data_IF_513339314262
#
_entry.id   IF_513339314262
#
_cell.length_a   1.000
_cell.length_b   1.000
_cell.length_c   1.000
_cell.angle_alpha   90.00
_cell.angle_beta   90.00
_cell.angle_gamma   90.00
#
_symmetry.space_group_name_H-M   'P 1'
#
loop_
_entity.id
_entity.type
_entity.pdbx_description
1 polymer ?
#
# COMPACT_ATOMS: atom_id res chain seq x y z
N UNK A 1 -0.68 -10.62 19.64
CA UNK A 1 0.68 -10.13 19.53
C UNK A 1 1.59 -10.18 20.19
N UNK A 2 2.71 -10.05 20.21
CA UNK A 2 3.41 -9.71 21.19
C UNK A 2 3.92 -8.45 21.61
N UNK A 3 4.34 -8.09 22.95
CA UNK A 3 4.48 -6.94 23.03
C UNK A 3 5.63 -6.21 22.28
N UNK A 4 6.81 -6.94 21.72
CA UNK A 4 7.51 -6.67 20.35
C UNK A 4 7.24 -6.23 19.18
N UNK A 5 6.01 -6.92 18.77
CA UNK A 5 5.17 -6.72 17.50
C UNK A 5 4.37 -5.51 17.78
N UNK A 6 3.71 -5.58 19.10
CA UNK A 6 2.87 -4.00 19.57
C UNK A 6 3.80 -2.99 19.44
N UNK A 7 4.92 -3.02 19.99
CA UNK A 7 5.89 -1.78 19.63
C UNK A 7 5.80 -1.53 18.43
N UNK A 8 6.56 -2.09 17.36
CA UNK A 8 6.91 -2.21 16.35
C UNK A 8 5.68 -1.45 15.45
N UNK A 9 4.64 -2.20 15.11
CA UNK A 9 3.40 -1.75 14.88
C UNK A 9 3.04 -0.06 15.46
N UNK A 10 3.51 0.27 16.34
CA UNK A 10 3.22 1.63 17.20
C UNK A 10 3.97 2.51 16.30
N UNK A 11 5.52 2.09 15.95
CA UNK A 11 6.38 2.95 15.60
C UNK A 11 6.03 3.18 14.40
N UNK A 12 5.77 2.27 13.51
CA UNK A 12 5.56 2.64 11.83
C UNK A 12 4.08 2.81 11.84
N UNK A 13 3.09 2.62 12.77
CA UNK A 13 1.70 3.48 12.79
C UNK A 13 2.08 5.88 12.86
N UNK A 14 3.14 5.49 13.70
CA UNK A 14 3.61 6.96 13.90
C UNK A 14 4.16 7.90 13.22
N UNK A 15 4.59 6.40 12.01
CA UNK A 15 5.64 7.27 11.03
C UNK A 15 4.42 7.41 9.87
N UNK A 16 3.33 6.61 9.64
CA UNK A 16 3.34 6.50 8.29
C UNK A 16 1.54 8.04 8.46
N UNK A 17 1.36 8.33 10.32
CA UNK A 17 0.53 9.68 10.72
C UNK A 17 2.01 10.55 10.65
N UNK A 18 2.80 10.36 10.69
CA UNK A 18 3.88 11.57 10.01
C UNK A 18 3.95 11.66 8.71
N UNK A 19 4.08 10.93 7.63
CA UNK A 19 3.89 11.20 6.62
C UNK A 19 2.83 11.29 5.64
N UNK A 20 1.62 12.18 6.28
CA UNK A 20 0.09 11.67 5.92
C UNK A 20 -0.45 10.61 5.20
N UNK A 21 0.16 9.30 5.19
CA UNK A 21 -0.03 8.30 4.58
C UNK A 21 -1.92 7.81 5.56
N UNK A 22 -1.77 8.37 6.73
CA UNK A 22 -2.59 7.82 7.60
C UNK A 22 -2.93 8.59 8.07
N UNK A 23 -4.52 8.85 8.65
CA UNK A 23 -5.07 9.75 9.24
C UNK A 23 -6.08 9.08 11.08
N UNK A 24 -6.37 9.79 11.95
CA UNK A 24 -6.98 9.23 12.69
C UNK A 24 -8.30 9.67 12.60
N UNK A 25 -9.28 8.56 12.93
CA UNK A 25 -10.96 8.77 12.44
C UNK A 25 -11.38 7.50 12.64
N UNK A 26 -12.62 7.70 13.21
CA UNK A 26 -13.92 6.71 13.68
C UNK A 26 -14.91 5.88 12.15
N UNK A 27 -14.74 4.43 12.34
CA UNK A 27 -15.50 4.04 11.18
C UNK A 27 -15.95 2.44 11.40
N UNK A 28 -17.46 2.63 11.24
CA UNK A 28 -17.78 1.26 11.44
C UNK A 28 -16.98 0.26 10.54
N UNK A 29 -16.14 0.61 9.76
CA UNK A 29 -15.49 -0.57 9.18
C UNK A 29 -14.23 -0.50 9.61
N UNK A 30 -13.91 -1.94 10.63
CA UNK A 30 -12.45 -2.06 10.30
C UNK A 30 -11.45 -3.60 10.06
N UNK A 31 -10.41 -2.82 9.50
CA UNK A 31 -9.16 -4.65 9.42
C UNK A 31 -8.26 -4.58 9.72
N UNK A 32 -7.84 -5.60 10.43
CA UNK A 32 -6.74 -6.31 11.63
C UNK A 32 -5.68 -5.93 11.09
N UNK A 33 -4.80 -4.88 11.37
CA UNK A 33 -3.59 -4.88 11.28
C UNK A 33 -2.18 -6.38 11.54
N UNK A 34 -1.55 -6.58 10.86
CA UNK A 34 -0.73 -7.58 11.09
C UNK A 34 1.01 -7.19 10.37
N UNK A 35 2.05 -7.58 11.27
CA UNK A 35 3.23 -7.75 11.28
C UNK A 35 3.50 -8.67 10.44
N UNK A 36 4.09 -7.96 9.45
CA UNK A 36 4.64 -9.32 8.21
C UNK A 36 6.55 -9.18 8.55
N UNK A 37 6.95 -9.68 9.05
CA UNK A 37 8.37 -10.03 9.36
C UNK A 37 9.31 -11.29 8.38
N UNK A 38 9.98 -10.71 7.81
CA UNK A 38 10.91 -11.37 6.57
C UNK A 38 12.38 -11.13 6.98
N UNK A 39 13.26 -12.28 7.19
CA UNK A 39 14.41 -12.14 7.37
C UNK A 39 15.80 -11.06 6.68
N UNK A 40 15.26 -10.60 5.66
CA UNK A 40 15.69 -9.94 4.51
C UNK A 40 15.27 -8.54 4.01
N UNK A 41 13.91 -8.43 5.21
CA UNK A 41 13.48 -6.67 5.02
C UNK A 41 13.09 -6.82 6.43
N UNK A 42 12.78 -5.39 6.62
CA UNK A 42 12.44 -4.57 7.69
C UNK A 42 10.69 -4.65 8.01
N UNK A 43 10.34 -4.97 9.37
CA UNK A 43 9.08 -5.27 9.74
C UNK A 43 7.92 -4.70 8.56
N UNK A 44 7.04 -5.26 8.31
CA UNK A 44 6.05 -4.62 7.02
C UNK A 44 4.77 -4.73 7.88
N UNK A 45 4.03 -3.26 8.20
CA UNK A 45 2.63 -3.62 8.70
C UNK A 45 2.05 -3.67 7.69
N UNK A 46 1.35 -4.50 7.71
CA UNK A 46 0.03 -4.97 6.56
C UNK A 46 -1.25 -4.64 6.61
N UNK A 47 -2.25 -4.04 6.12
CA UNK A 47 -3.82 -4.26 6.87
C UNK A 47 -4.14 -5.69 6.09
N UNK A 48 -5.19 -6.27 6.54
CA UNK A 48 -5.66 -7.53 6.18
C UNK A 48 -7.33 -7.09 5.29
N UNK A 49 -7.47 -6.74 4.00
CA UNK A 49 -8.19 -6.21 3.49
C UNK A 49 -9.02 -7.16 2.81
N UNK A 50 -9.05 -8.52 3.08
CA UNK A 50 -9.49 -9.68 2.59
C UNK A 50 -10.97 -9.81 2.42
N UNK A 51 -11.83 -9.36 3.39
CA UNK A 51 -13.26 -9.32 4.10
C UNK A 51 -14.11 -8.10 2.72
N UNK A 52 -12.82 -6.66 3.02
CA UNK A 52 -13.71 -5.93 2.64
C UNK A 52 -13.20 -5.98 0.78
N UNK A 53 -11.98 -6.26 0.31
CA UNK A 53 -11.91 -6.68 -0.61
C UNK A 53 -13.49 -7.65 -1.78
N UNK A 54 -13.80 -8.76 -0.40
CA UNK A 54 -15.52 -9.66 -1.21
C UNK A 54 -16.27 -8.63 -0.88
N UNK A 55 -16.30 -7.60 -1.06
CA UNK A 55 -17.56 -6.61 -0.95
C UNK A 55 -17.43 -5.10 -1.59
N UNK A 56 -16.24 -5.05 -2.11
CA UNK A 56 -15.83 -3.88 -2.84
C UNK A 56 -16.24 -4.43 -4.54
N UNK A 57 -16.46 -3.70 -5.32
CA UNK A 57 -16.73 -3.50 -6.51
C UNK A 57 -15.73 -3.29 -7.14
N UNK A 58 -14.82 -4.29 -7.65
CA UNK A 58 -13.39 -4.11 -8.98
C UNK A 58 -13.79 -3.26 -9.96
N UNK A 59 -13.30 -2.06 -9.99
CA UNK A 59 -12.58 -0.91 -11.29
C UNK A 59 -11.41 -1.45 -11.58
N UNK A 60 -11.80 -2.28 -13.12
CA UNK A 60 -10.79 -2.46 -13.99
C UNK A 60 -10.31 -1.43 -14.93
N UNK A 61 -8.76 -1.12 -14.06
CA UNK A 61 -8.63 -0.15 -15.36
C UNK A 61 -7.43 -1.00 -16.06
N UNK A 62 -7.63 -0.88 -17.29
CA UNK A 62 -6.48 -2.09 -18.45
C UNK A 62 -5.02 -1.60 -18.25
N UNK A 63 -4.54 -2.62 -17.67
CA UNK A 63 -3.18 -2.31 -18.16
C UNK A 63 -2.59 -2.76 -19.49
N UNK A 64 -1.93 -1.84 -20.09
CA UNK A 64 -1.60 -1.48 -22.06
C UNK A 64 -1.07 -3.33 -22.15
N UNK A 65 -1.30 -3.92 -22.89
CA UNK A 65 -0.63 -4.80 -23.34
C UNK A 65 0.87 -4.77 -23.71
N UNK A 66 2.09 -5.29 -22.83
CA UNK A 66 3.25 -5.64 -23.04
C UNK A 66 3.83 -6.13 -24.20
N UNK A 67 3.57 -6.40 -25.10
CA UNK A 67 4.12 -6.71 -26.71
C UNK A 67 4.09 -5.72 -27.25
N UNK A 68 3.01 -4.79 -27.43
CA UNK A 68 2.87 -3.77 -28.08
C UNK A 68 4.37 -2.41 -27.96
N UNK A 69 4.20 -2.67 -26.50
CA UNK A 69 5.79 -2.00 -25.88
C UNK A 69 6.99 -2.20 -26.02
N UNK A 70 7.05 -3.53 -26.25
CA UNK A 70 8.25 -4.29 -26.39
C UNK A 70 9.01 -3.85 -27.93
N UNK A 71 7.94 -3.42 -28.72
CA UNK A 71 8.71 -3.40 -30.21
C UNK A 71 8.98 -2.09 -30.22
N UNK A 72 8.50 -0.78 -29.33
CA UNK A 72 9.17 0.62 -29.43
C UNK A 72 10.53 0.55 -28.48
N UNK A 73 10.59 -0.15 -27.36
CA UNK A 73 11.62 -0.41 -26.70
C UNK A 73 12.84 -0.99 -27.57
N UNK A 74 12.70 -1.94 -28.06
CA UNK A 74 13.41 -2.78 -28.97
C UNK A 74 14.44 -1.81 -29.64
N UNK A 75 13.61 -0.77 -30.14
CA UNK A 75 14.16 -0.13 -31.75
C UNK A 75 15.20 1.05 -30.55
N UNK A 76 15.12 1.71 -29.37
CA UNK A 76 15.69 2.19 -28.80
C UNK A 76 17.15 2.09 -28.44
N UNK A 77 18.03 3.57 -29.24
CA UNK A 77 19.35 3.45 -29.18
C UNK A 77 19.86 3.13 -27.62
N UNK A 78 18.97 3.77 -26.25
CA UNK A 78 19.30 4.08 -25.00
C UNK A 78 18.21 3.65 -24.02
N UNK A 79 18.25 2.34 -23.13
CA UNK A 79 17.24 2.43 -22.28
C UNK A 79 17.39 2.52 -20.89
N UNK A 80 16.90 3.40 -20.52
CA UNK A 80 16.50 3.84 -18.52
C UNK A 80 15.47 3.26 -17.81
N UNK A 81 15.42 2.26 -17.22
CA UNK A 81 14.57 1.48 -15.98
C UNK A 81 14.96 2.78 -15.05
N UNK A 82 13.50 3.43 -14.42
CA UNK A 82 12.95 4.14 -13.32
C UNK A 82 11.98 3.58 -12.67
N UNK A 83 12.67 3.06 -11.45
CA UNK A 83 11.57 2.36 -10.48
C UNK A 83 11.09 3.50 -9.37
N UNK A 84 9.63 3.45 -9.42
CA UNK A 84 9.10 4.46 -8.29
C UNK A 84 8.44 3.49 -7.13
N UNK A 85 9.29 3.46 -6.08
CA UNK A 85 8.86 2.37 -5.20
C UNK A 85 7.56 2.73 -4.36
N UNK A 86 7.01 3.88 -4.71
CA UNK A 86 5.87 4.12 -3.83
C UNK A 86 4.40 4.84 -4.14
N UNK A 87 4.04 4.30 -5.49
CA UNK A 87 3.29 4.76 -6.21
C UNK A 87 1.88 4.87 -5.66
N UNK A 88 1.71 3.83 -4.81
CA UNK A 88 0.02 3.95 -3.78
C UNK A 88 0.05 5.06 -3.01
N UNK A 89 1.68 5.39 -2.38
CA UNK A 89 0.95 6.53 -1.37
C UNK A 89 0.69 7.73 -2.09
N UNK A 90 1.44 7.96 -3.24
CA UNK A 90 0.68 9.36 -3.98
C UNK A 90 -0.77 9.34 -4.53
N UNK A 91 -1.41 8.15 -4.77
CA UNK A 91 -2.92 8.01 -5.09
C UNK A 91 -3.67 8.24 -4.29
N UNK A 92 -3.52 8.16 -2.64
CA UNK A 92 -4.55 8.82 -1.75
C UNK A 92 -4.83 10.38 -1.68
N UNK A 93 -3.68 10.74 -2.20
CA UNK A 93 -3.93 12.35 -2.29
C UNK A 93 -4.72 12.71 -3.08
N UNK A 94 -5.49 12.30 -4.25
CA UNK A 94 -6.00 12.00 -5.07
C UNK A 94 -7.56 11.68 -5.04
N UNK A 95 -8.43 12.73 -3.50
CA UNK A 95 -9.66 12.75 -3.42
C UNK A 95 -10.57 11.06 -3.62
N UNK A 96 -10.01 9.93 -2.94
CA UNK A 96 -10.97 8.97 -2.30
C UNK A 96 -10.64 8.65 -0.96
N UNK A 97 -11.39 9.17 0.72
CA UNK A 97 -11.20 9.04 1.30
C UNK A 97 -10.99 7.28 1.65
N UNK A 98 -10.12 6.87 1.36
CA UNK A 98 -10.65 4.99 1.91
C UNK A 98 -9.80 5.31 3.40
N UNK A 99 -11.29 5.42 4.55
CA UNK A 99 -11.03 4.87 6.02
C UNK A 99 -9.95 4.10 6.50
N UNK A 100 -8.73 4.35 6.68
CA UNK A 100 -7.85 3.15 7.29
C UNK A 100 -8.45 3.62 8.50
N UNK A 101 -9.56 3.58 9.39
CA UNK A 101 -9.26 3.73 10.72
C UNK A 101 -8.84 2.85 11.31
N UNK A 102 -7.45 3.37 12.05
CA UNK A 102 -6.70 2.31 13.25
C UNK A 102 -7.69 2.76 14.65
N UNK A 103 -8.16 1.87 14.99
CA UNK A 103 -9.05 1.75 16.31
C UNK A 103 -7.54 1.14 17.64
N UNK A 104 -7.44 2.19 18.12
CA UNK A 104 -6.51 2.10 19.32
C UNK A 104 -7.14 1.25 20.70
#
# INVERSE_FOLDING_TARGET
>A
MSARQTELLQEEIRKMLKYQVTEIGESDYASPMILVETPERDPMPCINYRKLNEVIKTQFYTLPNIEHRIETIAAAKYITLLDKKRLLADSFNSKSSVFSSIHH
#
